data_IF_425449305930
#
_entry.id   IF_425449305930
#
_cell.length_a   1.000
_cell.length_b   1.000
_cell.length_c   1.000
_cell.angle_alpha   90.00
_cell.angle_beta   90.00
_cell.angle_gamma   90.00
#
_symmetry.space_group_name_H-M   'P 1'
#
loop_
_entity.id
_entity.type
_entity.pdbx_description
1 polymer ?
#
# COMPACT_ATOMS: atom_id res chain seq x y z
N UNK A 1 -9.06 4.72 9.02
CA UNK A 1 -8.24 2.84 8.81
C UNK A 1 -9.21 2.08 8.37
N UNK A 2 -8.77 1.24 7.86
CA UNK A 2 -10.03 0.31 7.27
C UNK A 2 -9.88 -0.57 8.55
N UNK A 3 -11.41 -1.58 8.20
CA UNK A 3 -11.58 -1.98 8.75
C UNK A 3 -11.99 -3.49 8.42
N UNK A 4 -12.14 -4.80 9.83
CA UNK A 4 -12.43 -5.91 9.48
C UNK A 4 -13.36 -6.10 8.56
N UNK A 5 -14.80 -5.16 9.11
CA UNK A 5 -16.15 -5.29 8.02
C UNK A 5 -15.46 -4.30 6.95
N UNK A 6 -14.93 -3.62 6.57
CA UNK A 6 -14.58 -2.72 5.35
C UNK A 6 -14.49 -3.81 4.32
N UNK A 7 -13.55 -4.64 4.69
CA UNK A 7 -12.27 -5.68 3.73
C UNK A 7 -13.59 -6.63 3.61
N UNK A 8 -14.41 -7.26 4.48
CA UNK A 8 -15.87 -8.41 4.38
C UNK A 8 -16.52 -7.59 3.44
N UNK A 9 -16.81 -6.16 3.32
CA UNK A 9 -17.56 -5.54 2.45
C UNK A 9 -17.07 -5.57 0.96
N UNK A 10 -15.81 -5.28 1.19
CA UNK A 10 -14.76 -5.45 -0.29
C UNK A 10 -15.02 -6.36 -0.87
N UNK A 11 -15.02 -7.79 -0.43
CA UNK A 11 -15.47 -9.17 -0.68
C UNK A 11 -16.55 -9.49 -1.11
N UNK A 12 -17.65 -9.15 -0.48
CA UNK A 12 -18.97 -8.91 -1.06
C UNK A 12 -19.23 -8.43 -2.21
N UNK A 13 -18.96 -7.28 -2.65
CA UNK A 13 -18.92 -6.62 -3.70
C UNK A 13 -17.79 -7.14 -4.18
N UNK A 14 -16.74 -7.75 -4.70
CA UNK A 14 -16.08 -8.39 -5.40
C UNK A 14 -17.23 -9.85 -6.46
N UNK A 15 -17.89 -10.80 -5.02
CA UNK A 15 -18.60 -11.51 -5.18
C UNK A 15 -19.88 -10.96 -6.32
N UNK A 16 -20.39 -10.23 -5.74
CA UNK A 16 -21.58 -9.29 -6.28
C UNK A 16 -21.42 -9.46 -7.68
N UNK A 17 -19.72 -8.18 -7.91
CA UNK A 17 -19.56 -7.80 -9.28
C UNK A 17 -19.47 -9.10 -10.29
N UNK A 18 -19.30 -10.63 -9.61
CA UNK A 18 -18.67 -11.59 -10.59
C UNK A 18 -19.74 -12.56 -10.83
N UNK A 19 -21.22 -12.31 -10.30
CA UNK A 19 -22.22 -12.94 -10.33
C UNK A 19 -23.21 -12.16 -11.23
N UNK A 20 -23.54 -11.18 -10.82
CA UNK A 20 -24.44 -10.03 -11.25
C UNK A 20 -24.20 -8.77 -11.49
N UNK A 21 -22.92 -8.41 -11.62
CA UNK A 21 -22.44 -6.62 -11.51
C UNK A 21 -22.69 -5.82 -10.64
N UNK A 22 -22.33 -4.89 -10.36
CA UNK A 22 -22.28 -4.11 -9.19
C UNK A 22 -23.43 -2.49 -10.19
N UNK A 23 -23.81 -2.12 -9.23
CA UNK A 23 -24.62 -1.15 -9.51
C UNK A 23 -23.67 0.64 -9.32
N UNK A 24 -23.80 1.80 -10.08
CA UNK A 24 -23.56 3.15 -10.10
C UNK A 24 -22.59 2.98 -8.77
N UNK A 25 -23.55 3.05 -7.73
CA UNK A 25 -23.19 3.20 -6.39
C UNK A 25 -22.22 2.56 -5.86
N UNK A 26 -22.41 0.99 -5.81
CA UNK A 26 -22.02 -0.22 -5.24
C UNK A 26 -20.24 0.05 -6.08
N UNK A 27 -20.09 0.91 -7.32
CA UNK A 27 -18.76 0.37 -8.05
C UNK A 27 -18.16 1.80 -7.39
N UNK A 28 -18.68 2.72 -6.82
CA UNK A 28 -17.68 3.76 -5.92
C UNK A 28 -17.86 3.64 -4.96
N UNK A 29 -18.43 2.89 -4.01
CA UNK A 29 -18.27 2.34 -2.72
C UNK A 29 -17.07 1.52 -2.66
N UNK A 30 -16.98 0.28 -3.75
CA UNK A 30 -15.89 -0.57 -3.69
C UNK A 30 -14.76 0.26 -4.41
N UNK A 31 -15.02 1.15 -5.14
CA UNK A 31 -13.47 1.96 -5.69
C UNK A 31 -12.96 2.92 -4.47
N UNK A 32 -13.49 3.45 -3.44
CA UNK A 32 -13.41 4.49 -2.06
C UNK A 32 -13.05 3.09 -1.26
N UNK A 33 -13.43 1.92 -1.04
CA UNK A 33 -13.11 0.85 -0.05
C UNK A 33 -11.54 0.36 -0.59
N UNK A 34 -11.54 -0.12 -1.72
CA UNK A 34 -10.15 -0.32 -2.17
C UNK A 34 -9.04 1.15 -2.21
N UNK A 35 -9.69 2.14 -2.41
CA UNK A 35 -8.35 2.71 -2.12
C UNK A 35 -7.51 3.12 -1.38
N UNK A 36 -8.73 3.14 0.14
CA UNK A 36 -8.15 2.94 1.76
C UNK A 36 -7.84 2.00 1.89
N UNK A 37 -7.84 0.83 1.49
CA UNK A 37 -6.96 -0.34 1.75
C UNK A 37 -5.62 -0.07 1.25
N UNK A 38 -5.71 -0.01 -0.11
CA UNK A 38 -4.40 0.13 -0.39
C UNK A 38 -3.48 1.22 0.02
N UNK A 39 -3.93 2.42 0.16
CA UNK A 39 -3.34 3.08 1.35
C UNK A 39 -2.84 2.59 2.44
N UNK A 40 -3.42 2.08 3.23
CA UNK A 40 -3.16 1.21 4.54
C UNK A 40 -2.27 0.61 4.19
N UNK A 41 -2.15 -0.18 2.98
CA UNK A 41 -1.39 -1.51 2.77
C UNK A 41 0.17 -0.94 2.40
N UNK A 42 0.38 0.41 1.83
CA UNK A 42 0.90 1.06 1.39
C UNK A 42 1.96 1.76 2.40
N UNK A 43 1.33 2.64 3.17
CA UNK A 43 1.93 3.09 4.23
C UNK A 43 2.58 2.39 5.33
N UNK A 44 1.53 0.87 5.65
CA UNK A 44 2.12 -0.26 6.57
C UNK A 44 3.68 -0.88 5.31
N UNK A 45 3.78 -0.68 4.33
CA UNK A 45 5.08 -1.58 3.70
C UNK A 45 6.52 -0.06 3.64
N UNK A 46 5.70 0.86 3.79
CA UNK A 46 7.16 1.76 3.78
C UNK A 46 7.59 2.21 5.01
N UNK A 47 6.95 2.27 6.11
CA UNK A 47 6.81 1.82 7.51
C UNK A 47 7.95 0.81 7.49
N UNK A 48 7.46 -0.64 7.27
CA UNK A 48 8.64 -1.65 7.39
C UNK A 48 9.79 -1.41 6.29
N UNK A 49 9.93 -0.91 5.28
CA UNK A 49 10.71 -0.16 4.29
C UNK A 49 11.84 0.30 5.13
N UNK A 50 11.58 1.49 5.85
CA UNK A 50 11.94 2.46 6.77
C UNK A 50 12.95 1.75 7.89
N UNK A 51 12.74 0.11 8.17
CA UNK A 51 13.17 -0.24 9.12
C UNK A 51 14.15 -1.28 8.92
N UNK A 52 14.49 -1.79 7.05
CA UNK A 52 15.20 -2.43 6.55
C UNK A 52 16.42 -1.84 6.86
N UNK A 53 17.15 -2.59 7.14
CA UNK A 53 19.02 -2.50 6.47
C UNK A 53 19.69 -3.56 5.76
N UNK A 54 20.51 -2.91 4.93
CA UNK A 54 21.30 -3.49 4.43
C UNK A 54 23.10 -3.98 4.78
N UNK A 55 23.70 -5.08 4.81
CA UNK A 55 24.47 -4.98 4.86
C UNK A 55 25.49 -5.82 3.51
N UNK A 56 26.13 -4.91 3.19
CA UNK A 56 26.66 -4.95 1.96
C UNK A 56 28.50 -5.87 2.60
N UNK A 57 28.81 -6.61 1.78
CA UNK A 57 30.32 -7.45 1.80
C UNK A 57 31.32 -6.88 2.15
N UNK A 58 31.39 -5.64 2.22
CA UNK A 58 32.31 -5.05 2.62
C UNK A 58 32.39 -4.82 4.21
N UNK A 59 31.01 -4.97 5.03
CA UNK A 59 30.67 -4.86 6.12
C UNK A 59 29.90 -3.59 6.03
N UNK A 60 29.54 -2.79 5.19
CA UNK A 60 28.59 -0.93 5.48
C UNK A 60 27.02 -1.72 5.59
N UNK A 61 26.59 -0.78 6.66
CA UNK A 61 25.63 -0.83 6.49
C UNK A 61 24.41 0.37 6.16
N UNK A 62 23.68 0.26 5.13
CA UNK A 62 22.95 0.60 4.30
C UNK A 62 20.44 1.01 4.57
N UNK A 63 20.67 2.05 4.92
CA UNK A 63 19.19 2.01 5.23
C UNK A 63 18.56 1.84 3.61
N UNK A 64 17.15 1.23 3.51
CA UNK A 64 16.62 1.04 2.46
C UNK A 64 16.02 2.57 1.83
N UNK A 65 15.82 3.05 3.00
CA UNK A 65 14.91 4.53 2.46
C UNK A 65 16.07 5.37 1.68
N UNK A 66 17.50 5.59 2.30
CA UNK A 66 17.95 6.25 1.22
C UNK A 66 19.02 5.65 0.29
N UNK A 67 18.36 4.53 -0.49
CA UNK A 67 18.66 4.34 -1.63
C UNK A 67 17.96 4.62 -2.99
N UNK A 68 16.69 5.19 -2.16
CA UNK A 68 15.57 6.50 -3.09
C UNK A 68 15.80 7.21 -3.05
N UNK A 69 16.83 8.15 -2.32
CA UNK A 69 17.02 9.23 -2.49
C UNK A 69 18.06 10.21 -3.35
N UNK A 70 17.92 10.36 -4.17
CA UNK A 70 19.17 11.39 -5.23
C UNK A 70 20.22 11.60 -4.76
N UNK A 71 21.54 11.43 -5.06
CA UNK A 71 22.39 11.89 -3.73
C UNK A 71 22.43 13.51 -3.60
N UNK A 72 22.24 13.64 -2.36
CA UNK A 72 22.73 15.05 -2.07
C UNK A 72 23.36 16.14 -2.86
N UNK A 73 24.06 15.91 -3.56
CA UNK A 73 25.27 16.47 -4.60
C UNK A 73 24.84 17.34 -5.40
N UNK A 74 23.37 17.10 -5.55
CA UNK A 74 22.28 17.66 -6.96
C UNK A 74 21.16 18.85 -6.35
N UNK A 75 21.45 18.90 -5.08
CA UNK A 75 21.04 20.22 -4.95
C UNK A 75 21.82 21.65 -4.24
N UNK A 76 22.06 22.00 -5.10
CA UNK A 76 22.79 23.69 -4.83
C UNK A 76 21.66 24.69 -5.46
#
# INVERSE_FOLDING_TARGET
MITDKDIARINELYHKSKKEGLTPEEKKEQATLRGAYIASIRENLRANLEKIQIENPDGTIENVKDRRRPPKKYIQ
#
